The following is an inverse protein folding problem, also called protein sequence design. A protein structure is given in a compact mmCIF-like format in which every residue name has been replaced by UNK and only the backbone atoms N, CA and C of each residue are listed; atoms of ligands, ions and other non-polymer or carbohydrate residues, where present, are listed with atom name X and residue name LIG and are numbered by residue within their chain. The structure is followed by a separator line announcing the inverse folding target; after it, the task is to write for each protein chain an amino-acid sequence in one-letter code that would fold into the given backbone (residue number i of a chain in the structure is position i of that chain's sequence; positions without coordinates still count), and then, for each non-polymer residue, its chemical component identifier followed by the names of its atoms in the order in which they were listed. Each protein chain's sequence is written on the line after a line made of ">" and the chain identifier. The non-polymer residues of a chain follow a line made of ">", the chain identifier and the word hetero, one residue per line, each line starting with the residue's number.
data_IF_596909174583
#
_entry.id   IF_596909174583
#
_cell.length_a   1.000
_cell.length_b   1.000
_cell.length_c   1.000
_cell.angle_alpha   90.00
_cell.angle_beta   90.00
_cell.angle_gamma   90.00
#
_symmetry.space_group_name_H-M   'P 1'
#
loop_
_entity.id
_entity.type
_entity.pdbx_description
1 polymer ?
#
# COMPACT_ATOMS: atom_id res chain seq x y z
N UNK A 1 0.08 -8.03 1.17
CA UNK A 1 0.61 -9.27 0.90
C UNK A 1 -0.34 -10.97 1.14
N UNK A 2 -0.67 -10.43 2.49
CA UNK A 2 -1.32 -11.79 3.26
C UNK A 2 -2.58 -12.07 2.34
N UNK A 3 -3.73 -10.36 2.35
CA UNK A 3 -4.87 -11.41 1.13
C UNK A 3 -4.30 -11.81 0.15
N UNK A 4 -3.17 -11.49 -0.87
CA UNK A 4 -3.16 -12.09 -1.73
C UNK A 4 -2.75 -13.13 -2.03
N UNK A 5 -2.00 -14.09 -0.72
CA UNK A 5 -1.60 -15.24 -0.27
C UNK A 5 -2.83 -16.49 -0.29
N UNK A 6 -3.88 -15.51 0.47
CA UNK A 6 -5.12 -16.40 0.80
C UNK A 6 -5.55 -16.74 -0.38
N UNK A 7 -5.80 -15.97 -1.35
CA UNK A 7 -6.57 -15.76 -2.98
C UNK A 7 -5.55 -16.74 -3.99
N UNK A 8 -4.60 -16.98 -4.00
CA UNK A 8 -3.49 -17.38 -4.65
C UNK A 8 -2.78 -18.57 -4.59
N UNK A 9 -3.53 -19.85 -5.64
CA UNK A 9 -2.88 -21.22 -5.08
C UNK A 9 -1.67 -21.73 -5.18
N UNK A 10 -0.82 -20.87 -6.33
CA UNK A 10 0.25 -20.99 -6.59
C UNK A 10 1.57 -20.12 -6.15
N UNK A 11 2.79 -20.92 -5.88
CA UNK A 11 3.48 -20.13 -5.31
C UNK A 11 4.21 -19.03 -6.27
N UNK A 12 4.63 -19.97 -7.51
CA UNK A 12 4.56 -18.94 -8.27
C UNK A 12 3.97 -17.35 -8.74
N UNK A 13 2.57 -17.52 -8.99
CA UNK A 13 1.95 -16.94 -9.28
C UNK A 13 1.90 -16.13 -8.06
N UNK A 14 1.86 -16.15 -7.14
CA UNK A 14 2.36 -15.33 -5.63
C UNK A 14 3.36 -14.34 -6.02
N UNK A 15 4.05 -15.14 -5.72
CA UNK A 15 5.96 -14.40 -6.23
C UNK A 15 5.41 -13.35 -7.31
N UNK A 16 5.18 -13.57 -8.54
CA UNK A 16 5.42 -12.67 -9.59
C UNK A 16 4.43 -11.92 -9.37
N UNK A 17 3.31 -12.41 -8.66
CA UNK A 17 2.10 -10.86 -8.75
C UNK A 17 2.46 -9.65 -7.41
N UNK A 18 3.63 -10.27 -6.42
CA UNK A 18 4.24 -10.06 -5.43
C UNK A 18 5.25 -8.89 -6.16
N UNK A 19 6.10 -9.48 -6.82
CA UNK A 19 7.35 -8.76 -7.53
C UNK A 19 6.34 -7.17 -8.16
N UNK A 20 5.58 -7.87 -8.87
CA UNK A 20 5.01 -6.36 -9.93
C UNK A 20 4.60 -5.49 -8.90
N UNK A 21 3.62 -5.52 -7.75
CA UNK A 21 2.87 -4.66 -7.07
C UNK A 21 3.84 -4.22 -6.60
N UNK A 22 5.18 -4.55 -5.84
CA UNK A 22 6.33 -3.89 -5.07
C UNK A 22 6.98 -2.91 -6.06
N UNK A 23 7.14 -3.43 -7.32
CA UNK A 23 7.61 -2.61 -8.73
C UNK A 23 6.33 -1.48 -8.37
N UNK A 24 5.27 -1.63 -8.75
CA UNK A 24 4.69 -0.49 -8.56
C UNK A 24 4.11 0.75 -8.13
N UNK A 25 4.22 -0.05 -6.65
CA UNK A 25 4.37 0.67 -5.49
C UNK A 25 5.47 1.33 -4.67
N UNK A 26 6.56 1.24 -5.65
CA UNK A 26 7.96 1.72 -5.08
C UNK A 26 8.13 2.90 -5.93
N UNK A 27 7.74 2.18 -7.32
CA UNK A 27 7.93 3.83 -8.32
C UNK A 27 6.90 4.54 -8.37
N UNK A 28 5.85 4.81 -7.96
CA UNK A 28 4.61 5.30 -8.05
C UNK A 28 4.59 5.40 -6.61
N UNK A 29 5.65 6.10 -5.72
CA UNK A 29 5.52 6.74 -4.58
C UNK A 29 6.71 8.06 -4.37
N UNK A 30 6.25 8.41 -3.51
CA UNK A 30 6.99 9.71 -2.95
C UNK A 30 8.17 9.18 -2.54
N UNK A 31 8.53 8.11 -2.45
CA UNK A 31 10.00 7.52 -1.91
C UNK A 31 10.99 8.02 -2.73
N UNK A 32 10.42 7.56 -4.03
CA UNK A 32 12.12 8.11 -5.38
C UNK A 32 12.07 9.50 -5.92
N UNK A 33 10.71 9.77 -6.11
CA UNK A 33 10.11 10.87 -6.91
C UNK A 33 9.74 11.84 -6.40
N UNK A 34 9.61 13.16 -6.47
CA UNK A 34 9.03 14.33 -6.06
C UNK A 34 7.34 14.35 -6.16
N UNK A 35 6.07 14.25 -5.92
CA UNK A 35 4.56 14.34 -6.47
C UNK A 35 4.86 16.13 -6.87
N UNK A 36 4.59 15.86 -7.99
CA UNK A 36 3.95 17.56 -8.59
C UNK A 36 2.89 17.79 -10.06
N UNK A 37 2.52 19.10 -9.84
CA UNK A 37 1.18 19.28 -10.91
C UNK A 37 1.78 18.72 -12.00
N UNK A 38 3.22 18.99 -12.64
CA UNK A 38 3.72 18.97 -14.05
C UNK A 38 3.52 17.39 -14.11
N UNK A 39 3.15 16.35 -13.23
CA UNK A 39 3.11 15.02 -13.70
C UNK A 39 1.70 14.57 -14.13
N UNK A 40 1.83 13.96 -15.60
CA UNK A 40 0.27 13.52 -15.77
C UNK A 40 -0.48 13.12 -14.84
N UNK A 41 -2.10 13.28 -14.79
CA UNK A 41 -3.10 12.84 -14.37
C UNK A 41 -3.12 11.34 -13.78
N UNK A 42 -2.52 10.88 -14.68
CA UNK A 42 -2.56 9.10 -13.85
C UNK A 42 -1.61 8.86 -12.98
N UNK A 43 -0.54 9.49 -13.19
CA UNK A 43 0.58 9.29 -12.47
C UNK A 43 0.17 10.31 -11.31
N UNK A 44 -0.43 10.84 -11.11
CA UNK A 44 -0.27 12.15 -10.14
C UNK A 44 -1.79 10.97 -8.95
N UNK A 45 -2.61 10.35 -10.02
CA UNK A 45 -3.73 9.76 -9.32
C UNK A 45 -2.46 8.36 -8.25
N UNK A 46 -2.08 7.52 -9.32
CA UNK A 46 -1.28 6.61 -8.28
C UNK A 46 -0.27 6.95 -7.53
N UNK A 47 -0.25 8.23 -7.39
CA UNK A 47 0.86 8.54 -5.89
C UNK A 47 -0.07 8.54 -5.00
N UNK A 48 -1.56 9.57 -5.25
CA UNK A 48 -2.31 9.56 -4.26
C UNK A 48 -3.25 8.20 -3.57
N UNK A 49 -3.64 7.21 -4.49
CA UNK A 49 -4.17 5.95 -4.11
C UNK A 49 -3.10 4.80 -3.02
N UNK A 50 -1.94 5.38 -3.46
CA UNK A 50 -0.70 4.69 -2.75
C UNK A 50 -0.10 4.93 -1.37
N UNK A 51 -0.56 3.51 -0.30
CA UNK A 51 -0.29 4.36 0.67
C UNK A 51 1.03 4.12 1.47
N UNK A 52 1.87 4.07 0.76
CA UNK A 52 3.50 4.48 0.87
C UNK A 52 3.98 5.60 0.57
N UNK A 53 3.36 6.28 -0.39
CA UNK A 53 3.43 8.05 -0.50
C UNK A 53 3.21 8.40 1.03
N UNK A 54 2.21 8.27 1.92
CA UNK A 54 2.07 8.63 3.16
C UNK A 54 2.98 8.30 4.23
N UNK A 55 2.99 7.03 3.98
CA UNK A 55 4.04 6.79 4.91
C UNK A 55 5.80 7.02 4.20
N UNK A 56 6.31 7.66 3.43
CA UNK A 56 7.05 8.20 3.11
C UNK A 56 7.17 10.02 3.49
N UNK A 57 6.18 10.63 3.35
CA UNK A 57 5.68 11.78 3.54
C UNK A 57 6.06 11.71 5.04
N UNK A 58 5.00 10.97 6.00
CA UNK A 58 4.89 10.99 7.35
C UNK A 58 6.63 10.77 8.13
N UNK A 59 7.25 10.25 7.39
CA UNK A 59 8.70 9.86 7.72
C UNK A 59 9.53 10.94 7.63
N UNK A 60 9.18 11.74 6.73
CA UNK A 60 10.52 12.86 5.78
C UNK A 60 10.25 13.39 6.82
N UNK A 61 9.03 14.23 6.72
CA UNK A 61 8.73 15.18 7.97
C UNK A 61 9.42 15.15 9.09
N UNK A 62 9.45 13.97 9.35
CA UNK A 62 9.20 13.25 10.59
C UNK A 62 11.12 13.57 10.68
N UNK A 63 11.75 12.97 9.66
CA UNK A 63 12.89 13.17 9.88
C UNK A 63 13.77 14.65 9.94
N UNK A 64 13.15 15.56 9.46
CA UNK A 64 12.85 17.14 9.14
C UNK A 64 12.45 17.85 10.23
N UNK A 65 12.16 17.34 11.33
CA UNK A 65 11.25 18.11 12.26
C UNK A 65 10.30 18.86 12.15
N UNK A 66 9.35 18.64 10.77
CA UNK A 66 8.60 19.18 10.22
C UNK A 66 7.13 18.89 10.60
N UNK A 67 7.19 17.87 11.52
CA UNK A 67 5.85 17.40 11.53
C UNK A 67 4.62 18.41 11.84
N UNK A 68 3.43 17.92 10.96
CA UNK A 68 2.27 18.87 11.00
C UNK A 68 1.05 17.90 11.37
N UNK A 69 -0.12 18.77 11.35
CA UNK A 69 -1.35 17.90 11.53
C UNK A 69 -1.73 17.44 10.42
N UNK A 70 -0.93 17.25 9.33
CA UNK A 70 -1.62 16.59 8.00
C UNK A 70 -0.88 15.00 7.83
N UNK A 71 -0.06 15.39 8.79
CA UNK A 71 1.09 13.99 9.45
C UNK A 71 0.00 12.68 10.15
N UNK A 72 -0.56 13.17 10.94
CA UNK A 72 -1.35 12.32 11.73
C UNK A 72 -2.58 12.25 11.29
N UNK A 73 -3.38 12.58 10.13
CA UNK A 73 -4.10 12.59 9.03
C UNK A 73 -3.86 11.40 8.02
N UNK A 74 -2.00 11.12 7.91
CA UNK A 74 -1.48 10.40 6.64
C UNK A 74 -1.66 9.07 7.28
N UNK A 75 -1.24 9.31 8.94
CA UNK A 75 -0.59 8.01 9.94
C UNK A 75 -2.58 7.48 9.95
N UNK A 76 -3.44 8.05 9.91
CA UNK A 76 -4.83 7.57 10.18
C UNK A 76 -4.97 6.82 9.35
N UNK A 77 -5.02 7.55 8.18
CA UNK A 77 -5.36 6.83 6.80
C UNK A 77 -4.49 5.32 6.76
N UNK A 78 -3.45 5.46 7.14
CA UNK A 78 -2.58 3.99 7.04
C UNK A 78 -3.43 2.88 7.85
N UNK A 79 -3.35 3.57 8.85
CA UNK A 79 -3.93 3.05 9.90
C UNK A 79 -5.03 1.80 9.81
N UNK A 80 -6.34 2.92 9.13
CA UNK A 80 -7.39 2.36 8.88
C UNK A 80 -7.30 1.63 7.28
N UNK A 81 -6.36 1.51 6.71
CA UNK A 81 -6.19 0.60 5.54
C UNK A 81 -5.25 -0.48 5.82
N UNK A 82 -4.62 -0.32 6.55
CA UNK A 82 -3.84 -1.71 7.50
C UNK A 82 -4.88 -2.49 7.84
N UNK A 83 -5.88 -2.12 8.44
CA UNK A 83 -7.18 -2.33 9.19
C UNK A 83 -7.86 -3.11 8.78
N UNK A 84 -8.41 -2.34 7.47
CA UNK A 84 -9.56 -3.05 6.02
C UNK A 84 -8.51 -4.01 5.47
N UNK A 85 -7.27 -3.74 4.98
CA UNK A 85 -6.39 -5.04 4.61
C UNK A 85 -6.25 -6.38 5.05
N UNK A 86 -6.02 -5.92 6.83
CA UNK A 86 -6.07 -7.67 7.66
C UNK A 86 -7.78 -7.59 7.58
N UNK A 87 -8.65 -7.26 7.89
CA UNK A 87 -10.08 -7.84 8.05
C UNK A 87 -10.37 -8.41 6.63
N UNK A 88 -9.96 -8.01 5.39
CA UNK A 88 -10.22 -8.49 4.13
C UNK A 88 -9.39 -10.03 3.78
N UNK A 89 -8.41 -9.37 4.48
CA UNK A 89 -7.31 -10.99 4.61
C UNK A 89 -8.23 -11.91 5.23
N UNK A 90 -8.17 -11.78 6.50
CA UNK A 90 -8.94 -13.08 7.20
C UNK A 90 -10.01 -13.50 7.03
N UNK A 91 -10.96 -12.47 6.41
CA UNK A 91 -12.15 -13.38 5.30
C UNK A 91 -11.87 -14.12 3.90
N UNK A 92 -10.94 -13.72 3.02
CA UNK A 92 -10.40 -14.26 2.67
C UNK A 92 -9.87 -16.24 2.75
N UNK A 93 -9.12 -15.89 3.71
CA UNK A 93 -8.57 -17.16 4.24
C UNK A 93 -9.43 -18.16 5.03
N UNK A 94 -10.29 -17.60 5.53
CA UNK A 94 -11.66 -18.40 6.05
C UNK A 94 -12.33 -19.22 5.16
N UNK A 95 -12.45 -18.02 4.00
CA UNK A 95 -13.47 -18.64 2.86
C UNK A 95 -12.88 -19.79 2.44
N UNK A 96 -10.82 -20.02 2.48
CA UNK A 96 -10.72 -20.74 1.37
C UNK A 96 -10.37 -21.81 2.23
N UNK A 97 -9.76 -21.70 3.56
CA UNK A 97 -10.09 -23.27 4.36
C UNK A 97 -11.30 -23.81 4.54
N UNK A 98 -12.25 -23.10 4.42
CA UNK A 98 -14.17 -23.94 3.85
C UNK A 98 -14.07 -24.81 2.71
N UNK A 99 -13.17 -23.84 1.98
CA UNK A 99 -13.27 -24.98 0.04
C UNK A 99 -12.27 -26.04 0.40
N UNK A 100 -11.96 -26.39 1.48
CA UNK A 100 -10.46 -27.57 1.80
C UNK A 100 -11.00 -28.65 2.55
N UNK A 101 -12.21 -28.21 3.43
CA UNK A 101 -13.07 -29.26 4.35
C UNK A 101 -14.55 -29.84 3.33
#
# INVERSE_FOLDING_TARGET
>A
MLLIAALVKSNNAYNSVQVLLLFVINFASTVFYPYGKSLPLAIRALFVVNPLTYIANTVRDGFNSHITLYDLYEVGLILFVTLFLLWLSKRAYERALLALT
#
